data_IF_018705327213
#
_entry.id   IF_018705327213
#
_cell.length_a   1.000
_cell.length_b   1.000
_cell.length_c   1.000
_cell.angle_alpha   90.00
_cell.angle_beta   90.00
_cell.angle_gamma   90.00
#
_symmetry.space_group_name_H-M   'P 1'
#
loop_
_entity.id
_entity.type
_entity.pdbx_description
1 polymer ?
#
# COMPACT_ATOMS: atom_id res chain seq x y z
N UNK A 1 23.95 18.72 101.82
CA UNK A 1 24.18 20.01 101.26
C UNK A 1 23.95 20.10 99.66
N UNK A 2 23.01 20.58 98.82
CA UNK A 2 22.48 19.76 97.67
C UNK A 2 23.36 21.37 96.53
N UNK A 3 23.48 20.74 95.47
CA UNK A 3 23.72 21.30 94.10
C UNK A 3 25.12 22.12 94.27
N UNK A 4 25.21 21.75 92.78
CA UNK A 4 26.43 23.40 92.18
C UNK A 4 27.13 22.60 91.11
N UNK A 5 27.23 21.39 90.54
CA UNK A 5 27.32 19.99 89.24
C UNK A 5 26.78 20.06 88.48
N UNK A 6 25.70 20.85 88.10
CA UNK A 6 24.74 20.34 87.38
C UNK A 6 24.15 21.55 86.38
N UNK A 7 25.32 22.25 85.66
CA UNK A 7 25.00 23.33 85.16
C UNK A 7 25.96 23.30 83.72
N UNK A 8 27.24 22.88 83.91
CA UNK A 8 27.66 22.97 82.57
C UNK A 8 27.67 21.74 81.58
N UNK A 9 27.50 20.47 82.19
CA UNK A 9 27.02 19.88 81.38
C UNK A 9 26.37 19.68 80.34
N UNK A 10 25.30 20.22 80.52
CA UNK A 10 24.26 20.41 79.76
C UNK A 10 23.76 21.49 79.13
N UNK A 11 24.78 22.31 79.10
CA UNK A 11 25.07 23.63 77.88
C UNK A 11 26.22 23.19 77.05
N UNK A 12 27.29 22.29 77.23
CA UNK A 12 27.42 21.54 76.30
C UNK A 12 26.76 20.83 75.39
N UNK A 13 25.92 19.77 75.33
CA UNK A 13 25.05 18.87 74.75
C UNK A 13 23.79 19.87 73.66
N UNK A 14 23.95 21.28 74.31
CA UNK A 14 22.89 22.21 73.22
C UNK A 14 23.75 22.54 71.98
N UNK A 15 24.81 22.56 72.05
CA UNK A 15 25.71 23.37 71.17
C UNK A 15 26.38 22.38 69.98
N UNK A 16 26.13 20.90 69.60
CA UNK A 16 26.89 20.13 69.22
C UNK A 16 25.74 19.54 68.25
N UNK A 17 24.68 20.13 68.16
CA UNK A 17 24.06 19.58 66.73
C UNK A 17 23.44 20.58 66.05
N UNK A 18 24.03 22.07 65.65
CA UNK A 18 24.06 22.69 64.82
C UNK A 18 24.19 21.92 63.80
N UNK A 19 23.27 21.32 62.87
CA UNK A 19 23.69 21.03 61.72
C UNK A 19 23.27 22.31 60.86
N UNK A 20 24.72 22.69 60.67
CA UNK A 20 25.17 24.03 59.60
C UNK A 20 24.79 23.39 58.26
N UNK A 21 23.21 22.87 57.75
CA UNK A 21 22.95 22.53 56.66
C UNK A 21 23.08 23.74 55.43
N UNK A 22 23.97 23.88 54.78
CA UNK A 22 24.17 24.47 53.65
C UNK A 22 23.18 25.00 52.74
N UNK A 23 22.20 25.73 53.26
CA UNK A 23 21.03 25.77 52.54
C UNK A 23 21.11 26.92 51.19
N UNK A 24 21.94 27.36 51.11
CA UNK A 24 22.36 28.08 49.47
C UNK A 24 22.67 26.56 49.05
N UNK A 25 23.72 25.45 49.17
CA UNK A 25 23.94 24.85 48.36
C UNK A 25 22.79 23.35 47.72
N UNK A 26 21.71 23.18 48.64
CA UNK A 26 20.63 23.09 48.69
C UNK A 26 19.56 23.46 47.56
N UNK A 27 19.22 24.77 47.76
CA UNK A 27 18.16 25.58 46.79
C UNK A 27 19.15 25.70 45.52
N UNK A 28 20.33 26.14 45.65
CA UNK A 28 20.97 25.58 44.44
C UNK A 28 20.92 24.20 43.15
N UNK A 29 21.13 23.15 44.23
CA UNK A 29 20.77 21.69 43.67
C UNK A 29 19.21 21.80 42.95
N UNK A 30 18.33 22.40 43.90
CA UNK A 30 16.91 22.21 43.53
C UNK A 30 16.76 22.78 42.26
N UNK A 31 16.93 23.91 42.24
CA UNK A 31 16.72 25.03 41.09
C UNK A 31 17.13 24.25 40.25
N UNK A 32 18.79 24.16 39.64
CA UNK A 32 19.08 23.04 38.82
C UNK A 32 18.68 21.98 38.40
N UNK A 33 18.04 21.29 39.57
CA UNK A 33 17.42 20.14 39.19
C UNK A 33 15.13 20.47 38.22
N UNK A 34 15.02 21.37 38.90
CA UNK A 34 13.84 21.69 38.09
C UNK A 34 14.15 22.34 36.81
N UNK A 35 15.08 23.39 36.43
CA UNK A 35 15.58 23.73 35.36
C UNK A 35 16.23 22.06 34.10
N UNK A 36 16.55 21.55 34.48
CA UNK A 36 17.16 20.23 34.07
C UNK A 36 15.42 19.27 33.35
N UNK A 37 14.52 19.42 34.37
CA UNK A 37 13.34 18.57 34.77
C UNK A 37 12.95 19.75 33.77
N UNK A 38 12.49 20.65 33.10
CA UNK A 38 11.90 21.02 32.18
C UNK A 38 12.40 21.09 30.92
N UNK A 39 13.72 21.73 30.60
CA UNK A 39 14.67 21.21 29.78
C UNK A 39 14.64 19.34 29.18
N UNK A 40 14.24 18.69 29.82
CA UNK A 40 14.26 17.32 29.64
C UNK A 40 12.44 16.79 28.69
N UNK A 41 11.92 17.36 29.49
CA UNK A 41 10.63 17.75 28.64
C UNK A 41 10.09 18.39 27.39
N UNK A 42 10.77 19.67 27.43
CA UNK A 42 10.97 20.17 26.19
C UNK A 42 11.67 19.25 24.90
N UNK A 43 12.93 18.95 25.57
CA UNK A 43 13.80 18.09 24.28
C UNK A 43 12.72 16.60 24.10
N UNK A 44 12.10 15.86 25.15
CA UNK A 44 11.34 14.89 25.09
C UNK A 44 10.01 15.62 23.93
N UNK A 45 9.25 16.18 24.00
CA UNK A 45 8.03 16.62 23.33
C UNK A 45 8.47 16.64 21.70
N UNK A 46 9.57 17.20 21.94
CA UNK A 46 10.57 17.86 20.37
C UNK A 46 11.13 16.49 19.77
N UNK A 47 11.51 15.56 20.46
CA UNK A 47 12.78 14.74 20.11
C UNK A 47 11.44 13.32 19.71
N UNK A 48 10.57 12.89 20.74
CA UNK A 48 9.62 11.54 20.18
C UNK A 48 9.08 12.17 18.86
N UNK A 49 8.26 12.99 18.85
CA UNK A 49 7.39 13.13 17.64
C UNK A 49 8.45 12.59 16.32
N UNK A 50 9.84 13.53 16.56
CA UNK A 50 10.83 13.38 15.04
C UNK A 50 10.86 12.02 14.66
N UNK A 51 11.43 11.16 15.57
CA UNK A 51 11.55 9.52 15.76
C UNK A 51 10.23 8.96 15.31
N UNK A 52 9.39 9.24 15.99
CA UNK A 52 8.17 8.12 15.80
C UNK A 52 7.85 8.43 14.09
N UNK A 53 7.89 10.04 13.72
CA UNK A 53 7.28 10.26 12.15
C UNK A 53 8.94 10.03 11.26
N UNK A 54 9.91 9.51 11.44
CA UNK A 54 10.63 8.91 10.61
C UNK A 54 10.76 7.41 10.89
N UNK A 55 10.48 7.03 11.47
CA UNK A 55 10.08 5.05 11.93
C UNK A 55 8.92 5.14 11.31
N UNK A 56 7.81 5.94 11.26
CA UNK A 56 6.77 5.57 10.41
C UNK A 56 7.10 5.46 9.34
N UNK A 57 7.79 6.96 8.57
CA UNK A 57 8.22 6.68 7.31
C UNK A 57 8.94 5.38 6.44
N UNK A 58 9.67 5.19 7.10
CA UNK A 58 10.57 4.01 6.73
C UNK A 58 9.46 2.77 6.80
N UNK A 59 8.55 2.46 8.18
CA UNK A 59 8.25 1.26 7.23
C UNK A 59 6.98 1.33 6.60
N UNK A 60 6.19 2.89 6.71
CA UNK A 60 5.46 2.73 5.30
C UNK A 60 6.00 2.67 3.79
N UNK A 61 7.21 2.96 3.76
CA UNK A 61 7.73 2.84 2.21
C UNK A 61 7.49 1.06 2.13
N UNK A 62 8.36 0.41 3.16
CA UNK A 62 8.31 -1.13 2.82
C UNK A 62 7.32 -1.98 2.80
N UNK A 63 6.41 -1.40 3.41
CA UNK A 63 4.59 -1.53 3.49
C UNK A 63 4.15 -1.44 1.63
N UNK A 64 4.32 -0.09 1.49
CA UNK A 64 3.90 -0.15 0.08
C UNK A 64 4.57 -0.53 -0.91
N UNK A 65 5.79 -0.41 -0.83
CA UNK A 65 6.77 -1.51 -1.83
C UNK A 65 6.02 -2.89 -2.22
N UNK A 66 5.76 -3.81 -0.87
CA UNK A 66 5.36 -4.78 -0.82
C UNK A 66 3.57 -4.58 -1.18
N UNK A 67 2.91 -3.55 -1.49
CA UNK A 67 1.69 -3.70 -2.21
C UNK A 67 2.00 -3.42 -3.43
N UNK A 68 2.45 -2.59 -3.76
CA UNK A 68 2.93 -2.55 -5.19
C UNK A 68 3.38 -3.95 -5.79
N UNK A 69 4.45 -4.36 -5.33
CA UNK A 69 4.80 -6.15 -5.89
C UNK A 69 3.52 -6.91 -5.78
N UNK A 70 2.66 -7.07 -4.73
CA UNK A 70 1.70 -7.67 -5.06
C UNK A 70 0.27 -7.62 -6.10
N UNK A 71 0.41 -5.58 -6.30
CA UNK A 71 -0.58 -5.58 -7.29
C UNK A 71 0.03 -5.66 -8.66
N UNK A 72 1.13 -5.74 -9.05
CA UNK A 72 2.28 -5.88 -10.28
C UNK A 72 1.74 -7.15 -10.23
N UNK A 73 1.93 -7.90 -9.25
CA UNK A 73 1.68 -10.32 -9.48
C UNK A 73 -0.04 -9.87 -9.96
N UNK A 74 -0.98 -9.59 -9.53
CA UNK A 74 -2.06 -9.57 -9.67
C UNK A 74 -2.59 -9.33 -11.13
N UNK A 75 -1.83 -8.34 -11.17
CA UNK A 75 -2.12 -7.62 -12.94
C UNK A 75 -1.52 -7.98 -13.97
N UNK A 76 -0.38 -8.83 -13.44
CA UNK A 76 0.26 -10.04 -14.65
C UNK A 76 -0.20 -11.43 -14.57
N UNK A 77 -0.81 -12.14 -13.70
CA UNK A 77 -1.49 -13.02 -13.20
C UNK A 77 -2.63 -12.89 -13.98
N UNK A 78 -3.66 -11.75 -14.48
CA UNK A 78 -4.79 -11.61 -14.81
C UNK A 78 -4.10 -11.36 -16.43
N UNK A 79 -3.24 -11.18 -16.95
CA UNK A 79 -3.06 -10.94 -17.94
C UNK A 79 -2.63 -12.36 -18.60
N UNK A 80 -1.57 -13.28 -17.87
CA UNK A 80 -1.51 -14.41 -17.93
C UNK A 80 -2.26 -15.36 -18.01
N UNK A 81 -3.58 -15.61 -17.42
CA UNK A 81 -4.56 -16.02 -17.25
C UNK A 81 -5.79 -15.90 -18.75
N UNK A 82 -5.54 -14.94 -19.59
CA UNK A 82 -6.15 -14.11 -20.70
C UNK A 82 -6.46 -15.60 -21.84
N UNK A 83 -7.20 -15.41 -22.82
CA UNK A 83 -7.57 -16.50 -23.61
C UNK A 83 -6.46 -16.32 -24.96
N UNK A 84 -5.95 -17.65 -25.29
CA UNK A 84 -4.99 -17.74 -26.04
C UNK A 84 -5.16 -16.59 -27.45
N UNK A 85 -6.84 -16.70 -27.92
CA UNK A 85 -6.89 -15.94 -28.87
C UNK A 85 -6.86 -14.76 -28.80
N UNK A 86 -6.90 -14.04 -27.59
CA UNK A 86 -6.07 -12.68 -27.28
C UNK A 86 -5.19 -12.37 -26.95
N UNK A 87 -4.11 -13.30 -27.41
CA UNK A 87 -2.58 -12.92 -27.08
C UNK A 87 -2.19 -12.21 -28.35
N UNK A 88 -1.61 -11.05 -27.80
CA UNK A 88 -0.76 -10.61 -28.96
C UNK A 88 0.51 -11.21 -29.59
N UNK A 89 1.61 -11.77 -28.39
CA UNK A 89 2.57 -12.36 -28.95
C UNK A 89 2.78 -13.47 -28.04
N UNK A 90 3.66 -14.46 -28.32
CA UNK A 90 4.65 -15.44 -27.27
C UNK A 90 5.72 -15.24 -26.40
N UNK A 91 5.97 -13.98 -26.45
CA UNK A 91 6.88 -13.16 -25.89
C UNK A 91 7.02 -12.82 -24.36
N UNK A 92 7.71 -12.93 -23.25
CA UNK A 92 7.08 -12.80 -22.33
C UNK A 92 8.49 -11.72 -21.66
N UNK A 93 8.05 -11.05 -20.89
CA UNK A 93 8.14 -9.88 -20.19
C UNK A 93 8.30 -9.92 -18.41
N UNK A 94 9.81 -10.09 -17.43
CA UNK A 94 9.91 -9.97 -16.30
C UNK A 94 9.94 -9.15 -15.59
N UNK A 95 9.17 -8.92 -15.08
CA UNK A 95 9.25 -7.63 -14.17
C UNK A 95 10.20 -7.85 -12.64
N UNK A 96 11.13 -7.45 -12.32
CA UNK A 96 11.97 -7.25 -11.53
C UNK A 96 12.27 -6.21 -10.48
N UNK A 97 12.86 -6.86 -9.17
CA UNK A 97 13.20 -5.72 -7.81
C UNK A 97 14.48 -5.95 -7.21
N UNK A 98 15.35 -5.44 -7.43
CA UNK A 98 16.96 -5.64 -6.93
C UNK A 98 16.57 -5.86 -5.69
N UNK A 99 17.03 -6.53 -4.47
CA UNK A 99 16.76 -6.34 -3.61
C UNK A 99 18.44 -5.41 -3.11
N UNK A 100 18.40 -4.42 -2.50
CA UNK A 100 19.18 -3.07 -1.91
C UNK A 100 20.48 -3.54 -0.74
N UNK A 101 20.26 -4.69 -0.24
CA UNK A 101 21.09 -4.89 0.74
C UNK A 101 22.05 -6.61 0.17
N UNK A 102 21.30 -6.91 -1.20
CA UNK A 102 22.11 -7.77 -1.59
C UNK A 102 21.67 -8.01 -3.22
N UNK A 103 22.54 -7.11 -3.66
CA UNK A 103 22.86 -6.45 -4.94
C UNK A 103 22.68 -7.85 -6.34
N UNK A 104 23.04 -9.24 -5.79
CA UNK A 104 22.84 -10.46 -6.34
C UNK A 104 21.63 -10.98 -6.03
N UNK A 105 20.61 -10.67 -5.79
CA UNK A 105 19.38 -11.45 -5.33
C UNK A 105 18.42 -10.22 -5.90
N UNK A 106 17.14 -10.61 -5.72
CA UNK A 106 15.79 -10.35 -5.70
C UNK A 106 14.62 -10.36 -5.21
N UNK A 107 14.15 -9.50 -4.98
CA UNK A 107 13.35 -9.25 -3.88
C UNK A 107 11.78 -9.50 -4.33
N UNK A 108 11.82 -9.01 -5.67
CA UNK A 108 10.64 -9.86 -6.24
C UNK A 108 11.02 -9.75 -7.64
N UNK A 109 9.63 -11.11 -8.23
CA UNK A 109 9.96 -11.64 -9.82
C UNK A 109 8.35 -10.99 -9.80
N UNK A 110 7.75 -10.76 -11.38
CA UNK A 110 6.89 -11.16 -12.00
C UNK A 110 6.79 -11.66 -13.42
N UNK A 111 5.95 -12.52 -13.80
CA UNK A 111 6.20 -12.96 -15.44
C UNK A 111 4.85 -12.09 -16.21
N UNK A 112 5.10 -11.67 -17.32
CA UNK A 112 4.00 -11.16 -18.14
C UNK A 112 4.08 -12.34 -19.45
N UNK A 113 2.96 -13.04 -19.95
CA UNK A 113 3.29 -13.71 -20.76
C UNK A 113 1.79 -13.61 -21.21
N UNK A 114 1.47 -12.35 -21.92
CA UNK A 114 2.33 -11.63 -23.07
C UNK A 114 3.09 -10.81 -22.89
N UNK A 115 3.54 -10.71 -23.85
CA UNK A 115 4.82 -9.16 -23.14
C UNK A 115 3.79 -7.97 -23.96
N UNK A 116 3.41 -7.61 -22.86
CA UNK A 116 2.67 -6.38 -23.26
C UNK A 116 3.32 -4.88 -23.28
N UNK A 117 4.63 -4.89 -22.97
CA UNK A 117 4.87 -3.66 -23.01
C UNK A 117 5.65 -2.99 -24.51
N UNK A 118 5.31 -3.96 -25.47
CA UNK A 118 6.11 -3.80 -26.76
C UNK A 118 4.79 -2.81 -27.21
N UNK A 119 5.55 -2.29 -28.29
CA UNK A 119 5.01 -0.96 -29.04
C UNK A 119 3.73 -1.80 -29.83
N UNK A 120 2.51 -1.46 -29.54
CA UNK A 120 1.60 -2.00 -30.27
C UNK A 120 0.30 -2.86 -29.90
N UNK A 121 1.41 -3.30 -28.63
CA UNK A 121 0.84 -4.71 -27.84
C UNK A 121 -0.63 -4.73 -27.49
N UNK A 122 -0.55 -3.73 -26.44
CA UNK A 122 -2.18 -3.31 -26.11
C UNK A 122 -2.92 -2.72 -27.70
N UNK A 123 -2.73 -2.03 -28.27
CA UNK A 123 -3.37 -1.95 -29.78
C UNK A 123 -4.44 -3.40 -30.49
N UNK A 124 -3.08 -4.47 -30.46
CA UNK A 124 -3.56 -5.01 -30.85
C UNK A 124 -4.12 -6.38 -30.19
N UNK A 125 -3.98 -6.10 -28.51
CA UNK A 125 -5.34 -6.65 -28.11
C UNK A 125 -6.35 -6.19 -27.79
N UNK A 126 -6.89 -5.05 -27.99
CA UNK A 126 -7.64 -4.61 -27.96
C UNK A 126 -8.73 -5.28 -29.45
N UNK A 127 -7.89 -4.82 -30.56
CA UNK A 127 -8.31 -5.30 -31.61
C UNK A 127 -8.76 -6.88 -31.83
N UNK A 128 -7.88 -7.87 -31.55
CA UNK A 128 -7.97 -9.18 -31.11
C UNK A 128 -9.65 -9.11 -30.25
N UNK A 129 -9.49 -8.83 -29.20
CA UNK A 129 -10.76 -8.58 -27.89
C UNK A 129 -12.08 -8.40 -29.42
N UNK A 130 -11.65 -7.10 -29.91
CA UNK A 130 -13.33 -6.68 -30.96
C UNK A 130 -13.25 -7.76 -32.03
N UNK A 131 -12.10 -7.94 -32.28
CA UNK A 131 -12.37 -9.17 -33.70
C UNK A 131 -13.12 -10.38 -33.43
N UNK A 132 -12.50 -11.19 -32.20
CA UNK A 132 -13.12 -12.15 -31.71
C UNK A 132 -14.88 -12.28 -31.42
N UNK A 133 -15.13 -11.12 -30.75
CA UNK A 133 -16.49 -10.58 -30.89
C UNK A 133 -17.10 -10.41 -31.63
N UNK A 134 -16.52 -10.06 -32.85
CA UNK A 134 -17.16 -9.83 -34.22
C UNK A 134 -17.65 -11.35 -34.96
N UNK A 135 -16.98 -12.32 -34.72
CA UNK A 135 -16.82 -13.18 -35.62
C UNK A 135 -17.38 -14.51 -34.86
N UNK A 136 -17.64 -13.94 -33.20
CA UNK A 136 -18.66 -15.74 -33.17
C UNK A 136 -19.76 -15.43 -32.15
N UNK A 137 -20.21 -16.85 -32.66
CA UNK A 137 -21.74 -16.53 -32.48
C UNK A 137 -22.51 -16.55 -31.42
N UNK A 138 -23.68 -15.91 -31.22
CA UNK A 138 -24.63 -15.25 -30.20
C UNK A 138 -24.22 -15.74 -29.27
N UNK A 139 -24.38 -17.21 -29.05
CA UNK A 139 -23.91 -18.28 -27.83
C UNK A 139 -23.05 -18.35 -27.25
N UNK A 140 -21.82 -18.29 -28.33
CA UNK A 140 -20.27 -18.07 -27.78
C UNK A 140 -19.93 -16.58 -27.19
N UNK A 141 -20.13 -15.66 -27.67
CA UNK A 141 -20.38 -14.07 -27.28
C UNK A 141 -20.77 -13.99 -25.74
N UNK A 142 -21.98 -14.67 -25.21
CA UNK A 142 -22.50 -14.35 -24.27
C UNK A 142 -21.50 -15.27 -22.95
N UNK A 143 -21.19 -16.43 -23.36
CA UNK A 143 -20.37 -17.36 -22.69
C UNK A 143 -18.60 -16.41 -22.22
N UNK A 144 -18.08 -16.36 -23.46
CA UNK A 144 -17.21 -15.19 -23.05
C UNK A 144 -17.41 -14.38 -22.73
N UNK A 145 -18.47 -13.25 -22.53
CA UNK A 145 -18.20 -12.28 -21.71
C UNK A 145 -18.81 -12.82 -20.23
N UNK A 146 -19.66 -13.36 -19.65
CA UNK A 146 -19.53 -13.84 -18.54
C UNK A 146 -18.34 -14.60 -18.00
N UNK A 147 -17.32 -15.49 -18.81
CA UNK A 147 -15.71 -15.70 -18.28
C UNK A 147 -15.34 -14.52 -17.84
N UNK A 148 -15.47 -13.68 -19.04
CA UNK A 148 -14.36 -12.36 -18.24
C UNK A 148 -14.90 -11.13 -17.50
N UNK A 149 -16.00 -11.14 -17.35
CA UNK A 149 -16.42 -10.61 -16.36
C UNK A 149 -15.89 -11.51 -14.75
N UNK A 150 -16.37 -12.44 -14.73
CA UNK A 150 -15.54 -13.43 -14.03
C UNK A 150 -14.30 -12.93 -13.22
N UNK A 151 -13.68 -13.09 -14.54
CA UNK A 151 -11.92 -12.74 -14.20
C UNK A 151 -11.97 -11.24 -13.66
N UNK A 152 -12.24 -10.52 -14.47
CA UNK A 152 -12.10 -8.78 -13.83
C UNK A 152 -12.54 -9.09 -12.55
N UNK A 153 -13.74 -9.62 -11.78
CA UNK A 153 -13.84 -9.73 -10.61
C UNK A 153 -13.27 -10.06 -9.73
N UNK A 154 -12.89 -11.62 -10.05
CA UNK A 154 -11.21 -11.65 -9.58
C UNK A 154 -10.14 -10.65 -9.10
N UNK A 155 -9.64 -10.32 -10.21
CA UNK A 155 -8.67 -9.13 -10.41
C UNK A 155 -9.32 -7.97 -8.81
N UNK A 156 -10.46 -7.55 -9.48
CA UNK A 156 -10.76 -6.41 -8.34
C UNK A 156 -10.91 -7.14 -6.82
N UNK A 157 -11.33 -8.43 -6.50
CA UNK A 157 -11.60 -8.88 -5.04
C UNK A 157 -9.56 -8.86 -4.57
N UNK A 158 -8.83 -9.49 -5.49
CA UNK A 158 -7.42 -9.29 -5.06
C UNK A 158 -6.98 -7.97 -5.39
N UNK A 159 -7.16 -7.12 -6.00
CA UNK A 159 -6.77 -5.57 -5.41
C UNK A 159 -7.00 -4.97 -4.29
N UNK A 160 -8.74 -5.05 -3.85
CA UNK A 160 -9.19 -4.76 -2.90
C UNK A 160 -8.68 -5.67 -1.60
N UNK A 161 -8.34 -6.37 -1.88
CA UNK A 161 -7.51 -7.58 -0.76
C UNK A 161 -6.19 -7.09 0.09
N UNK A 162 -5.23 -6.54 -1.27
CA UNK A 162 -3.93 -5.90 -0.88
C UNK A 162 -4.47 -4.71 -0.54
N UNK A 163 -5.04 -3.63 -0.95
CA UNK A 163 -5.34 -2.01 -0.76
C UNK A 163 -5.73 -2.47 0.85
N UNK A 164 -6.82 -3.27 1.31
CA UNK A 164 -7.50 -3.13 2.81
C UNK A 164 -7.12 -4.01 3.16
N UNK A 165 -5.87 -4.86 3.41
CA UNK A 165 -4.69 -5.32 4.03
C UNK A 165 -4.28 -4.30 5.35
N UNK A 166 -3.68 -2.97 5.04
CA UNK A 166 -3.07 -2.05 5.87
C UNK A 166 -3.45 -0.53 5.50
N UNK A 167 -4.77 -0.07 5.80
CA UNK A 167 -5.09 1.55 5.46
C UNK A 167 -4.39 2.33 6.37
N UNK A 168 -3.13 2.65 6.69
CA UNK A 168 -2.06 3.56 7.29
C UNK A 168 -1.14 4.06 6.72
N UNK A 169 -0.92 3.51 5.49
CA UNK A 169 -0.09 4.07 4.86
C UNK A 169 -0.36 5.58 3.43
N UNK A 170 0.41 6.61 4.09
CA UNK A 170 0.23 8.12 4.13
C UNK A 170 0.57 8.06 2.67
N UNK A 171 0.58 7.43 1.80
CA UNK A 171 1.06 7.46 0.26
C UNK A 171 -0.58 7.03 -0.73
N UNK A 172 -1.19 8.32 -0.98
CA UNK A 172 -2.24 8.39 -1.36
C UNK A 172 -2.92 7.97 -3.25
N UNK A 173 -1.51 8.26 -3.36
CA UNK A 173 -1.12 8.20 -5.48
C UNK A 173 -1.56 7.03 -5.73
N UNK A 174 -0.69 5.73 -5.68
CA UNK A 174 -1.04 4.32 -6.17
C UNK A 174 -1.93 3.84 -5.57
N UNK A 175 -2.49 4.11 -4.15
CA UNK A 175 -3.59 3.15 -3.86
C UNK A 175 -4.93 3.75 -4.63
N UNK A 176 -5.35 5.23 -4.71
CA UNK A 176 -6.33 5.65 -5.55
C UNK A 176 -6.28 5.40 -6.84
N UNK A 177 -5.02 5.36 -7.45
CA UNK A 177 -5.39 4.35 -8.90
C UNK A 177 -5.79 3.16 -8.84
N UNK A 178 -5.58 2.32 -8.06
CA UNK A 178 -5.79 0.68 -8.16
C UNK A 178 -7.34 1.05 -7.35
N UNK A 179 -7.45 1.59 -6.66
CA UNK A 179 -8.79 2.07 -6.02
C UNK A 179 -9.73 1.93 -7.45
N UNK A 180 -9.38 3.36 -8.06
CA UNK A 180 -10.66 3.66 -9.22
C UNK A 180 -10.57 2.39 -10.39
N UNK A 181 -9.41 1.86 -10.48
CA UNK A 181 -9.63 0.10 -11.17
C UNK A 181 -10.68 -0.38 -10.66
N UNK A 182 -10.77 -0.34 -9.21
CA UNK A 182 -11.76 -1.15 -8.48
C UNK A 182 -12.82 -1.03 -8.88
N UNK A 183 -13.59 0.39 -8.59
CA UNK A 183 -14.38 1.09 -9.17
C UNK A 183 -15.25 1.19 -10.34
N UNK A 184 -14.17 1.16 -11.55
CA UNK A 184 -14.64 0.58 -13.10
C UNK A 184 -14.81 -0.61 -13.17
N UNK A 185 -13.90 -1.23 -12.55
CA UNK A 185 -14.25 -3.14 -12.79
C UNK A 185 -15.88 -3.18 -12.03
N UNK A 186 -16.25 -2.63 -10.74
CA UNK A 186 -17.73 -2.48 -10.41
C UNK A 186 -18.58 -2.09 -11.10
N UNK A 187 -18.50 -0.91 -11.81
CA UNK A 187 -19.47 -0.36 -12.64
C UNK A 187 -19.76 -0.74 -13.83
N UNK A 188 -18.65 -1.73 -14.52
CA UNK A 188 -19.06 -2.69 -15.96
C UNK A 188 -19.54 -4.07 -15.11
N UNK A 189 -19.43 -4.83 -14.17
CA UNK A 189 -19.92 -5.90 -13.77
C UNK A 189 -21.08 -5.10 -12.94
N UNK A 190 -22.23 -4.01 -12.92
CA UNK A 190 -23.40 -3.64 -11.98
C UNK A 190 -24.15 -3.14 -13.93
N UNK A 191 -23.55 -2.77 -15.13
CA UNK A 191 -24.09 -2.74 -16.28
C UNK A 191 -24.17 -4.34 -17.04
N UNK A 192 -23.14 -4.83 -17.02
CA UNK A 192 -23.78 -6.42 -17.78
C UNK A 192 -24.78 -7.08 -16.81
N UNK A 193 -24.79 -6.88 -15.87
CA UNK A 193 -25.76 -7.37 -15.30
C UNK A 193 -26.99 -7.10 -15.63
N UNK A 194 -27.43 -5.69 -15.22
CA UNK A 194 -28.91 -5.04 -15.79
C UNK A 194 -28.92 -5.84 -17.32
N UNK A 195 -27.81 -5.48 -18.32
CA UNK A 195 -28.14 -5.88 -19.74
C UNK A 195 -28.29 -7.48 -19.74
N UNK A 196 -28.02 -8.62 -19.00
CA UNK A 196 -28.28 -10.17 -18.85
C UNK A 196 -29.41 -10.08 -18.86
N UNK A 197 -29.98 -8.95 -17.88
CA UNK A 197 -31.31 -9.34 -17.07
C UNK A 197 -32.43 -8.44 -18.28
N UNK A 198 -31.59 -7.83 -19.49
CA UNK A 198 -32.59 -7.06 -19.99
C UNK A 198 -32.75 -8.04 -20.79
N UNK A 199 -31.85 -8.84 -21.95
CA UNK A 199 -32.04 -9.63 -23.11
C UNK A 199 -32.41 -10.80 -22.42
N UNK A 200 -32.54 -11.45 -21.21
CA UNK A 200 -33.70 -12.94 -20.72
C UNK A 200 -35.03 -12.24 -20.91
N UNK A 201 -35.40 -10.70 -20.62
CA UNK A 201 -36.88 -10.17 -20.32
C UNK A 201 -37.49 -10.50 -21.66
N UNK A 202 -36.79 -9.29 -23.11
CA UNK A 202 -37.24 -9.22 -23.83
C UNK A 202 -37.06 -9.97 -24.79
N UNK A 203 -36.30 -11.12 -25.03
CA UNK A 203 -35.53 -11.97 -25.81
C UNK A 203 -35.14 -11.36 -27.09
N UNK A 204 -34.37 -10.29 -27.11
CA UNK A 204 -33.57 -9.38 -28.06
C UNK A 204 -32.65 -9.70 -27.40
N UNK A 205 -32.02 -10.35 -28.57
CA UNK A 205 -30.17 -10.06 -28.80
C UNK A 205 -29.86 -8.90 -29.18
N UNK A 206 -30.09 -8.03 -28.51
CA UNK A 206 -29.07 -6.83 -29.15
C UNK A 206 -28.13 -6.53 -28.99
N UNK A 207 -27.09 -6.69 -29.58
CA UNK A 207 -25.95 -7.30 -30.09
C UNK A 207 -25.32 -6.49 -28.46
N UNK A 208 -24.42 -7.48 -27.70
CA UNK A 208 -23.13 -7.23 -26.80
C UNK A 208 -22.80 -6.56 -26.89
N UNK A 209 -23.88 -5.81 -25.84
CA UNK A 209 -23.54 -4.44 -24.46
C UNK A 209 -22.43 -5.08 -23.49
N UNK A 210 -21.22 -4.92 -23.98
CA UNK A 210 -20.39 -5.09 -22.71
C UNK A 210 -18.61 -4.90 -23.34
N UNK A 211 -18.38 -5.41 -24.36
CA UNK A 211 -16.73 -5.16 -24.89
C UNK A 211 -16.34 -3.97 -24.70
N UNK A 212 -17.02 -3.02 -25.08
CA UNK A 212 -16.32 -1.52 -24.96
C UNK A 212 -16.16 -1.56 -23.73
N UNK A 213 -17.00 -2.02 -22.69
CA UNK A 213 -16.54 -1.57 -21.29
C UNK A 213 -15.34 -2.56 -20.77
N UNK A 214 -15.34 -3.89 -21.73
CA UNK A 214 -14.02 -4.84 -21.44
C UNK A 214 -12.88 -4.06 -21.94
N UNK A 215 -12.89 -3.27 -22.78
CA UNK A 215 -11.49 -2.86 -23.57
C UNK A 215 -11.61 -1.79 -22.70
N UNK A 216 -11.93 -0.87 -22.29
CA UNK A 216 -11.38 -0.11 -20.90
C UNK A 216 -10.90 -0.21 -19.76
N UNK A 217 -11.28 -1.72 -19.41
CA UNK A 217 -10.80 -2.56 -18.58
C UNK A 217 -9.26 -2.74 -18.47
N UNK A 218 -9.12 -3.56 -19.58
CA UNK A 218 -7.97 -3.95 -20.48
C UNK A 218 -7.10 -2.95 -20.34
N UNK A 219 -7.10 -2.05 -21.13
CA UNK A 219 -6.32 -0.12 -21.24
C UNK A 219 -5.81 -0.28 -19.81
N UNK A 220 -6.63 0.49 -18.88
CA UNK A 220 -6.45 0.75 -17.88
C UNK A 220 -5.63 -0.30 -16.98
N UNK A 221 -6.39 -1.24 -16.56
CA UNK A 221 -4.95 -2.48 -15.93
C UNK A 221 -3.70 -2.57 -16.32
N UNK A 222 -3.80 -2.29 -17.49
CA UNK A 222 -2.41 -1.89 -18.25
C UNK A 222 -1.58 -0.73 -18.10
N UNK A 223 -2.33 0.53 -18.45
CA UNK A 223 -2.07 1.65 -17.31
C UNK A 223 -1.16 1.97 -15.78
N UNK A 224 -2.09 1.22 -15.39
CA UNK A 224 -2.01 0.78 -13.95
C UNK A 224 -0.80 0.35 -13.47
N UNK A 225 -0.19 -1.24 -14.62
CA UNK A 225 0.45 -1.83 -14.16
C UNK A 225 2.00 -1.11 -14.59
N UNK A 226 1.89 -0.18 -16.16
CA UNK A 226 3.06 0.76 -16.32
C UNK A 226 3.13 1.32 -15.25
N UNK A 227 2.49 2.41 -14.65
CA UNK A 227 2.68 2.90 -13.46
C UNK A 227 2.97 2.36 -12.48
N UNK A 228 3.07 1.09 -12.00
CA UNK A 228 3.52 0.51 -10.73
C UNK A 228 4.78 0.11 -11.16
N UNK A 229 5.05 -0.41 -12.19
CA UNK A 229 6.20 -0.58 -12.87
C UNK A 229 7.15 0.18 -12.98
N UNK A 230 7.14 1.95 -13.55
CA UNK A 230 8.06 3.18 -13.64
C UNK A 230 8.52 3.38 -12.25
N UNK A 231 7.66 2.97 -11.32
CA UNK A 231 8.48 3.53 -9.86
C UNK A 231 9.73 3.02 -9.64
N UNK A 232 10.37 3.64 -8.68
CA UNK A 232 11.71 3.72 -8.99
C UNK A 232 12.74 2.39 -8.28
N UNK A 233 12.11 1.54 -7.64
CA UNK A 233 12.38 0.18 -7.19
C UNK A 233 12.27 -0.67 -8.55
N UNK A 234 11.54 -0.74 -9.83
CA UNK A 234 11.25 -1.44 -10.33
C UNK A 234 11.91 -1.51 -11.94
N UNK A 235 11.66 -2.50 -12.75
CA UNK A 235 12.43 -2.33 -13.73
C UNK A 235 12.43 -3.96 -14.61
N UNK A 236 11.76 -3.79 -16.17
CA UNK A 236 11.66 -4.69 -16.86
C UNK A 236 13.24 -5.10 -17.29
N UNK A 237 13.03 -6.15 -17.90
CA UNK A 237 13.92 -7.26 -18.47
C UNK A 237 13.14 -8.02 -19.85
#
# INVERSE_FOLDING_TARGET
MFNTTMSTSLLIATRAITWDMDWDSFLINIYAGFIYFFLGIVFSIWLIPLFTVRLLKHKNHKFLRSKIAYSITSICDFFNQMPVEFRVNSETCTIKVKNLNYPQAEDFVAILKPDLFKMGAIENLVLNLLKFSGESESIDRYELMNSELKRIKELRESLEEITGLHHNTLETGVINEISQLCLEIRTVEKRSKSNITHEYLTGEKEGIHGMGELKQVYEKAFVLLKNLVKQRDFSII
#
